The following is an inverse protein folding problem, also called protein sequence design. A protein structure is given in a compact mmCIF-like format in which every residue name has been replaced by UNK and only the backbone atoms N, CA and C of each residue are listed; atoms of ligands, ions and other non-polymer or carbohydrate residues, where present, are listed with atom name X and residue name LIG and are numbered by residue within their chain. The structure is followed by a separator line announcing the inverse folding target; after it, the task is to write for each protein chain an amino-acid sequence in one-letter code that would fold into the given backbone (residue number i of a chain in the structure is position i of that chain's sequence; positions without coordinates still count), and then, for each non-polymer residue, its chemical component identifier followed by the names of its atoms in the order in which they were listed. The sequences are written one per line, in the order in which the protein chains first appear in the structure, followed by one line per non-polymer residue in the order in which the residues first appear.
data_IF_251653014470
#
_entry.id   IF_251653014470
#
_cell.length_a   1.000
_cell.length_b   1.000
_cell.length_c   1.000
_cell.angle_alpha   90.00
_cell.angle_beta   90.00
_cell.angle_gamma   90.00
#
_symmetry.space_group_name_H-M   'P 1'
#
loop_
_entity.id
_entity.type
_entity.pdbx_description
1 polymer ?
#
# COMPACT_ATOMS: atom_id res chain seq x y z
N UNK A 1 116.93 -55.08 -13.06
CA UNK A 1 115.87 -53.68 -12.29
C UNK A 1 114.39 -54.51 -12.39
N UNK A 2 114.22 -55.56 -11.34
CA UNK A 2 113.27 -56.01 -11.47
C UNK A 2 113.40 -56.26 -10.16
N UNK A 3 112.97 -55.30 -8.83
CA UNK A 3 112.81 -55.38 -7.58
C UNK A 3 112.08 -54.70 -6.99
N UNK A 4 111.89 -53.59 -7.45
CA UNK A 4 110.86 -52.29 -7.00
C UNK A 4 109.80 -51.86 -7.25
N UNK A 5 109.33 -52.44 -8.31
CA UNK A 5 107.62 -52.23 -8.57
C UNK A 5 106.76 -52.81 -8.04
N UNK A 6 107.38 -54.19 -7.76
CA UNK A 6 106.00 -55.30 -7.30
C UNK A 6 105.73 -55.08 -5.62
N UNK A 7 106.32 -54.16 -4.75
CA UNK A 7 105.94 -54.06 -3.56
C UNK A 7 104.84 -53.02 -3.49
N UNK A 8 104.14 -52.36 -4.23
CA UNK A 8 103.38 -50.94 -4.36
C UNK A 8 102.24 -51.77 -4.56
N UNK A 9 101.69 -52.97 -5.42
CA UNK A 9 101.27 -53.01 -6.04
C UNK A 9 100.13 -54.18 -4.84
N UNK A 10 100.93 -54.78 -4.02
CA UNK A 10 101.13 -56.05 -2.84
C UNK A 10 100.26 -54.80 -1.44
N UNK A 11 100.86 -53.15 -1.44
CA UNK A 11 100.63 -52.98 -0.38
C UNK A 11 99.40 -52.22 -0.37
N UNK A 12 98.70 -51.80 -1.65
CA UNK A 12 97.22 -51.57 -1.84
C UNK A 12 96.36 -52.73 -1.43
N UNK A 13 96.50 -54.17 -2.34
CA UNK A 13 96.03 -55.11 -2.27
C UNK A 13 95.93 -55.35 -0.48
N UNK A 14 96.60 -55.25 0.02
CA UNK A 14 97.16 -55.71 1.56
C UNK A 14 96.24 -54.58 2.36
N UNK A 15 96.06 -52.84 2.01
CA UNK A 15 95.11 -52.22 3.18
C UNK A 15 93.50 -52.00 2.64
N UNK A 16 93.87 -52.79 1.65
CA UNK A 16 92.06 -53.26 1.50
C UNK A 16 91.52 -55.09 1.87
N UNK A 17 92.41 -55.43 2.83
CA UNK A 17 92.44 -56.24 3.53
C UNK A 17 92.14 -56.10 4.74
N UNK A 18 92.59 -55.28 5.27
CA UNK A 18 93.04 -54.86 7.00
C UNK A 18 91.88 -53.52 7.50
N UNK A 19 91.17 -53.05 6.27
CA UNK A 19 90.08 -52.10 6.93
C UNK A 19 88.90 -53.05 7.31
N UNK A 20 88.49 -52.91 8.68
CA UNK A 20 87.34 -53.40 8.92
C UNK A 20 86.18 -53.42 7.96
N UNK A 21 85.38 -54.11 7.28
CA UNK A 21 84.42 -53.76 6.32
C UNK A 21 83.72 -52.95 7.41
N UNK A 22 82.86 -51.64 7.24
CA UNK A 22 82.29 -50.94 7.57
C UNK A 22 81.14 -51.51 7.95
N UNK A 23 80.96 -52.25 9.51
CA UNK A 23 80.08 -52.97 10.19
C UNK A 23 78.86 -51.29 9.93
N UNK A 24 78.27 -50.72 9.15
CA UNK A 24 77.11 -50.46 8.75
C UNK A 24 76.31 -52.38 8.63
N UNK A 25 76.60 -52.99 9.70
CA UNK A 25 75.29 -53.97 9.25
C UNK A 25 73.69 -52.88 8.90
N UNK A 26 73.60 -52.64 7.77
CA UNK A 26 72.44 -51.86 7.58
C UNK A 26 71.68 -53.62 7.83
N UNK A 27 71.15 -53.44 8.38
CA UNK A 27 70.09 -54.74 8.80
C UNK A 27 68.84 -54.96 7.58
N UNK A 28 68.80 -56.08 7.31
CA UNK A 28 68.46 -56.44 6.00
C UNK A 28 66.76 -55.62 6.20
N UNK A 29 65.92 -55.82 7.18
CA UNK A 29 64.82 -55.39 7.53
C UNK A 29 64.66 -53.96 7.65
N UNK A 30 66.13 -53.03 8.05
CA UNK A 30 65.76 -51.74 8.13
C UNK A 30 66.46 -50.99 6.51
N UNK A 31 66.45 -51.83 6.00
CA UNK A 31 66.49 -51.61 4.17
C UNK A 31 65.23 -52.33 3.65
N UNK A 32 64.78 -53.44 3.73
CA UNK A 32 63.41 -53.73 3.04
C UNK A 32 62.53 -52.53 3.71
N UNK A 33 62.77 -52.13 5.66
CA UNK A 33 61.59 -51.30 5.79
C UNK A 33 61.32 -49.85 5.18
N UNK A 34 62.85 -49.40 4.45
CA UNK A 34 63.00 -48.11 4.06
C UNK A 34 62.50 -48.32 2.39
N UNK A 35 62.88 -49.13 1.54
CA UNK A 35 62.35 -49.69 0.84
C UNK A 35 60.66 -49.35 0.25
N UNK A 36 59.91 -50.03 1.52
CA UNK A 36 58.31 -50.38 1.47
C UNK A 36 58.03 -48.48 1.66
N UNK A 37 59.07 -47.93 2.88
CA UNK A 37 58.94 -46.37 2.71
C UNK A 37 58.86 -45.54 1.70
N UNK A 38 59.73 -45.40 1.17
CA UNK A 38 59.99 -44.99 -0.26
C UNK A 38 58.85 -45.41 -1.15
N UNK A 39 58.26 -46.46 -1.58
CA UNK A 39 57.04 -46.98 -2.14
C UNK A 39 55.60 -46.30 -1.85
N UNK A 40 55.40 -46.15 -0.65
CA UNK A 40 54.17 -45.46 0.15
C UNK A 40 54.45 -44.14 -0.94
N UNK A 41 55.94 -43.49 -0.36
CA UNK A 41 56.38 -41.75 -0.49
C UNK A 41 56.10 -41.20 -2.11
N UNK A 42 56.32 -42.81 -2.98
CA UNK A 42 56.21 -42.57 -3.72
C UNK A 42 54.88 -42.35 -5.04
N UNK A 43 53.95 -43.36 -4.49
CA UNK A 43 52.29 -43.60 -4.69
C UNK A 43 51.85 -42.20 -3.95
N UNK A 44 52.12 -41.82 -2.29
CA UNK A 44 51.85 -40.27 -2.13
C UNK A 44 52.05 -39.28 -3.36
N UNK A 45 53.47 -39.30 -3.35
CA UNK A 45 53.57 -38.27 -4.31
C UNK A 45 52.95 -38.34 -6.16
N UNK A 46 52.51 -39.50 -6.56
CA UNK A 46 52.05 -39.61 -7.75
C UNK A 46 50.42 -39.21 -7.58
N UNK A 47 50.00 -39.84 -6.33
CA UNK A 47 48.52 -39.15 -5.92
C UNK A 47 48.40 -37.66 -6.01
N UNK A 48 49.47 -36.67 -5.58
CA UNK A 48 49.68 -35.64 -5.39
C UNK A 48 49.90 -34.84 -6.63
N UNK A 49 50.60 -35.37 -7.44
CA UNK A 49 50.49 -35.28 -8.87
C UNK A 49 49.54 -34.68 -9.29
N UNK A 50 48.69 -35.88 -9.23
CA UNK A 50 47.37 -36.25 -10.05
C UNK A 50 46.39 -35.47 -9.51
N UNK A 51 46.68 -35.20 -8.11
CA UNK A 51 45.79 -34.14 -7.59
C UNK A 51 45.49 -32.68 -8.06
N UNK A 52 46.84 -32.30 -7.87
CA UNK A 52 47.28 -30.86 -8.83
C UNK A 52 46.72 -30.55 -9.48
N UNK A 53 47.24 -31.70 -10.78
CA UNK A 53 46.63 -31.75 -12.36
C UNK A 53 45.45 -31.45 -12.53
N UNK A 54 44.30 -32.16 -11.77
CA UNK A 54 42.97 -32.46 -11.38
C UNK A 54 42.54 -30.96 -11.05
N UNK A 55 43.03 -30.11 -10.14
CA UNK A 55 42.46 -28.73 -9.32
C UNK A 55 43.40 -27.87 -10.20
N UNK A 56 44.73 -27.72 -11.11
CA UNK A 56 44.80 -27.00 -12.17
C UNK A 56 43.54 -26.85 -13.70
N UNK A 57 43.13 -28.11 -13.70
CA UNK A 57 42.24 -28.37 -14.90
C UNK A 57 40.66 -27.76 -14.60
N UNK A 58 40.31 -28.09 -13.38
CA UNK A 58 39.29 -27.51 -12.81
C UNK A 58 39.41 -25.74 -12.71
N UNK A 59 40.18 -24.76 -12.28
CA UNK A 59 40.76 -24.00 -12.19
C UNK A 59 40.54 -23.12 -13.59
N UNK A 60 41.23 -23.87 -14.55
CA UNK A 60 41.11 -23.10 -15.85
C UNK A 60 39.82 -23.47 -16.02
N UNK A 61 38.91 -24.31 -15.97
CA UNK A 61 37.08 -24.38 -16.55
C UNK A 61 36.63 -23.11 -16.02
N UNK A 62 36.90 -23.25 -14.66
CA UNK A 62 36.10 -22.27 -13.83
C UNK A 62 36.54 -20.56 -14.46
N UNK A 63 38.20 -20.27 -14.86
CA UNK A 63 38.66 -19.66 -15.27
C UNK A 63 37.74 -18.66 -16.60
N UNK A 64 37.90 -19.92 -17.82
CA UNK A 64 37.11 -19.55 -18.61
C UNK A 64 35.36 -19.44 -18.62
N UNK A 65 34.82 -20.39 -18.22
CA UNK A 65 33.65 -19.64 -17.20
C UNK A 65 33.29 -18.61 -16.86
N UNK A 66 34.00 -17.99 -15.94
CA UNK A 66 34.34 -16.75 -15.65
C UNK A 66 34.03 -15.51 -16.63
N UNK A 67 35.31 -15.54 -17.62
CA UNK A 67 36.00 -14.97 -18.69
C UNK A 67 34.32 -14.69 -20.00
N UNK A 68 33.99 -15.80 -19.67
CA UNK A 68 32.68 -16.31 -20.51
C UNK A 68 31.19 -15.38 -20.56
N UNK A 69 31.18 -15.47 -19.01
CA UNK A 69 30.58 -14.25 -18.11
C UNK A 69 30.55 -13.12 -17.88
N UNK A 70 31.24 -12.48 -17.84
CA UNK A 70 31.94 -11.08 -17.94
C UNK A 70 32.33 -11.01 -19.21
N UNK A 71 32.41 -11.27 -20.23
CA UNK A 71 32.17 -11.38 -21.48
C UNK A 71 30.52 -10.98 -21.56
N UNK A 72 29.92 -11.57 -21.61
CA UNK A 72 27.94 -11.46 -21.60
C UNK A 72 27.79 -10.47 -20.67
N UNK A 73 28.13 -10.51 -19.60
CA UNK A 73 27.91 -8.53 -18.59
C UNK A 73 28.49 -7.72 -19.04
N UNK A 74 29.11 -7.92 -20.26
CA UNK A 74 30.02 -6.21 -20.92
C UNK A 74 29.28 -6.17 -22.55
N UNK A 75 28.52 -7.23 -22.86
CA UNK A 75 27.73 -7.02 -23.65
C UNK A 75 26.28 -6.57 -23.47
N UNK A 76 25.56 -6.84 -22.09
CA UNK A 76 24.48 -6.35 -21.73
C UNK A 76 24.51 -4.85 -20.93
N UNK A 77 25.53 -4.71 -20.72
CA UNK A 77 25.46 -3.28 -19.90
C UNK A 77 25.73 -2.44 -21.19
N UNK A 78 26.36 -2.95 -22.24
CA UNK A 78 26.43 -1.80 -23.78
C UNK A 78 25.15 -1.74 -24.10
N UNK A 79 24.42 -2.72 -24.44
CA UNK A 79 22.85 -2.49 -24.92
C UNK A 79 21.91 -1.99 -23.62
N UNK A 80 21.96 -2.10 -22.74
CA UNK A 80 21.92 -1.45 -21.52
C UNK A 80 21.85 0.45 -22.13
N UNK A 81 23.35 0.35 -21.93
CA UNK A 81 23.45 2.02 -22.44
C UNK A 81 22.86 2.24 -23.23
N UNK A 82 22.57 1.62 -24.73
CA UNK A 82 22.10 1.76 -25.58
C UNK A 82 20.85 1.90 -25.85
N UNK A 83 20.18 1.31 -25.23
CA UNK A 83 18.57 1.51 -25.12
C UNK A 83 18.57 3.10 -24.44
N UNK A 84 18.96 3.28 -22.80
CA UNK A 84 18.98 4.32 -21.94
C UNK A 84 19.41 5.76 -23.15
N UNK A 85 20.27 5.74 -23.63
CA UNK A 85 20.42 6.60 -24.84
C UNK A 85 19.32 6.73 -25.73
N UNK A 86 18.95 5.51 -26.21
CA UNK A 86 18.04 5.98 -27.34
C UNK A 86 16.72 6.48 -26.54
N UNK A 87 16.09 6.20 -25.00
CA UNK A 87 15.50 6.47 -24.50
C UNK A 87 15.12 8.00 -24.06
N UNK A 88 16.91 8.22 -23.64
CA UNK A 88 16.97 10.23 -23.51
C UNK A 88 16.40 10.38 -24.97
N UNK A 89 16.57 10.18 -25.77
CA UNK A 89 16.44 11.21 -27.08
C UNK A 89 15.04 10.91 -27.16
N UNK A 90 14.38 10.41 -27.05
CA UNK A 90 12.66 10.19 -27.38
C UNK A 90 12.04 10.96 -26.22
N UNK A 91 12.85 10.81 -25.05
CA UNK A 91 12.56 11.96 -23.86
C UNK A 91 12.41 13.53 -24.84
N UNK A 92 13.83 13.51 -24.98
CA UNK A 92 13.94 15.26 -25.54
C UNK A 92 13.27 15.28 -26.47
N UNK A 93 12.90 14.68 -27.57
CA UNK A 93 12.20 14.73 -28.43
C UNK A 93 10.46 15.62 -27.96
N UNK A 94 10.50 14.41 -27.17
CA UNK A 94 8.74 14.35 -26.36
C UNK A 94 8.84 15.42 -25.93
N UNK A 95 9.73 16.18 -24.91
CA UNK A 95 9.61 17.17 -23.84
C UNK A 95 9.64 18.64 -25.05
N UNK A 96 10.64 18.70 -26.79
CA UNK A 96 10.55 19.83 -27.44
C UNK A 96 8.79 19.25 -28.25
N UNK A 97 8.03 18.61 -28.34
CA UNK A 97 6.97 18.30 -28.69
C UNK A 97 6.23 19.23 -27.70
N UNK A 98 6.22 19.01 -26.58
CA UNK A 98 4.96 19.50 -25.42
C UNK A 98 6.19 21.34 -25.43
N UNK A 99 7.10 21.58 -24.95
CA UNK A 99 7.20 23.03 -25.27
C UNK A 99 6.39 23.78 -26.29
N UNK A 100 6.46 23.04 -27.44
CA UNK A 100 6.20 23.64 -29.07
C UNK A 100 4.40 23.49 -28.87
N UNK A 101 3.59 22.16 -28.27
CA UNK A 101 2.34 22.67 -27.52
C UNK A 101 1.85 23.38 -27.32
N UNK A 102 2.83 23.98 -25.97
CA UNK A 102 2.86 24.93 -25.12
C UNK A 102 2.93 26.41 -25.26
N UNK A 103 3.89 26.31 -26.58
CA UNK A 103 3.92 27.62 -27.20
C UNK A 103 2.65 27.88 -28.19
N UNK A 104 2.25 26.79 -28.76
CA UNK A 104 1.10 26.39 -29.39
C UNK A 104 -0.39 27.13 -28.67
N UNK A 105 -0.75 26.38 -27.25
CA UNK A 105 -1.45 26.97 -26.37
C UNK A 105 -1.47 28.27 -25.65
N UNK A 106 -0.24 28.61 -25.54
CA UNK A 106 -0.01 30.15 -24.94
C UNK A 106 -0.08 31.57 -26.80
N UNK A 107 -0.09 30.71 -27.21
CA UNK A 107 -0.63 32.11 -28.96
C UNK A 107 -1.82 31.57 -29.60
N UNK A 108 -2.64 30.62 -28.98
CA UNK A 108 -4.03 30.44 -28.92
C UNK A 108 -4.82 31.00 -27.89
N UNK A 109 -4.17 31.01 -26.68
CA UNK A 109 -4.54 32.11 -25.69
C UNK A 109 -4.68 33.36 -25.82
N UNK A 110 -3.68 33.81 -27.22
CA UNK A 110 -3.65 35.35 -27.58
C UNK A 110 -4.67 35.47 -28.47
N UNK A 111 -5.83 34.55 -29.03
CA UNK A 111 -6.19 34.60 -30.02
C UNK A 111 -7.97 34.25 -29.54
N UNK A 112 -8.16 33.63 -28.36
CA UNK A 112 -9.06 32.96 -27.61
C UNK A 112 -8.93 34.34 -26.54
N UNK A 113 -10.46 35.24 -26.34
CA UNK A 113 -10.74 36.13 -25.10
C UNK A 113 -10.81 35.07 -24.26
N UNK A 114 -10.26 35.97 -23.04
CA UNK A 114 -10.44 35.97 -21.93
C UNK A 114 -11.64 35.10 -21.10
N UNK A 115 -12.49 36.33 -21.60
CA UNK A 115 -13.67 35.34 -21.47
C UNK A 115 -14.30 34.35 -22.03
N UNK A 116 -13.69 33.60 -23.60
CA UNK A 116 -14.47 32.61 -24.05
C UNK A 116 -14.23 31.08 -22.81
N UNK A 117 -12.72 31.10 -22.70
CA UNK A 117 -12.05 30.22 -21.24
C UNK A 117 -12.91 30.43 -20.40
N UNK A 118 -13.11 31.55 -19.38
CA UNK A 118 -14.12 31.63 -17.75
C UNK A 118 -15.86 31.20 -18.59
N UNK A 119 -15.87 31.30 -19.90
CA UNK A 119 -17.37 30.57 -20.06
C UNK A 119 -17.41 29.14 -20.31
N UNK A 120 -16.14 28.48 -20.80
CA UNK A 120 -16.03 27.16 -21.11
C UNK A 120 -16.02 26.46 -19.57
N UNK A 121 -14.90 27.18 -18.76
CA UNK A 121 -14.89 26.62 -17.48
C UNK A 121 -15.64 26.85 -16.53
N UNK A 122 -16.75 27.88 -16.71
CA UNK A 122 -18.11 27.63 -15.73
C UNK A 122 -19.22 26.54 -16.31
N UNK A 123 -19.18 26.43 -17.99
CA UNK A 123 -19.81 25.45 -18.29
C UNK A 123 -19.95 23.92 -17.98
N UNK A 124 -17.92 23.60 -17.79
CA UNK A 124 -17.53 22.34 -17.05
C UNK A 124 -17.60 22.52 -15.46
N UNK A 125 -17.99 23.30 -14.63
CA UNK A 125 -18.12 23.32 -13.27
C UNK A 125 -19.33 22.92 -13.39
N UNK A 126 -20.81 23.80 -14.00
CA UNK A 126 -22.05 23.25 -14.12
C UNK A 126 -22.33 21.87 -14.54
N UNK A 127 -21.89 21.37 -15.54
CA UNK A 127 -21.70 19.66 -15.53
C UNK A 127 -21.43 18.80 -14.71
N UNK A 128 -20.17 19.08 -13.84
CA UNK A 128 -20.16 18.63 -12.83
C UNK A 128 -20.75 18.15 -11.40
N UNK A 129 -21.46 19.84 -11.39
CA UNK A 129 -22.37 19.80 -10.03
C UNK A 129 -23.58 18.97 -10.94
N UNK A 130 -23.76 18.83 -12.16
CA UNK A 130 -25.17 18.08 -12.09
C UNK A 130 -24.79 16.61 -12.17
N UNK A 131 -23.48 16.34 -12.19
CA UNK A 131 -23.12 14.99 -12.32
C UNK A 131 -23.27 14.36 -10.62
N UNK A 132 -22.69 15.31 -9.82
CA UNK A 132 -22.62 15.25 -8.74
C UNK A 132 -24.32 15.15 -8.22
N UNK A 133 -25.02 16.07 -8.55
CA UNK A 133 -26.59 16.23 -8.15
C UNK A 133 -27.04 13.98 -8.73
N UNK A 134 -26.60 14.14 -10.13
CA UNK A 134 -27.28 12.86 -9.81
C UNK A 134 -26.72 11.80 -9.32
N UNK A 135 -25.77 11.78 -9.23
CA UNK A 135 -24.79 10.71 -8.68
C UNK A 135 -25.53 10.67 -7.12
N UNK A 136 -25.62 11.68 -6.17
CA UNK A 136 -26.03 11.74 -5.09
C UNK A 136 -27.62 12.67 -5.11
N UNK A 137 -28.18 11.69 -5.51
CA UNK A 137 -29.78 11.70 -5.78
C UNK A 137 -30.29 10.33 -4.56
N UNK A 138 -30.29 10.35 -3.41
CA UNK A 138 -30.63 9.17 -2.85
C UNK A 138 -31.04 10.08 -1.27
N UNK A 139 -32.57 9.43 -1.42
CA UNK A 139 -33.83 10.07 -0.54
C UNK A 139 -32.62 10.21 1.30
N UNK A 140 -31.60 10.39 1.48
CA UNK A 140 -31.50 11.01 2.58
C UNK A 140 -30.98 12.30 2.58
N UNK A 141 -31.48 13.32 3.76
CA UNK A 141 -31.00 14.69 3.78
C UNK A 141 -30.83 14.51 5.32
N UNK A 142 -29.61 13.85 6.15
CA UNK A 142 -29.76 14.15 7.28
C UNK A 142 -28.85 14.25 7.71
N UNK A 143 -28.39 15.20 8.50
CA UNK A 143 -26.65 15.88 8.74
C UNK A 143 -26.37 15.19 10.76
N UNK A 144 -25.31 14.85 10.65
CA UNK A 144 -24.76 14.57 12.14
C UNK A 144 -25.03 15.89 12.92
N UNK A 145 -25.81 15.71 14.79
CA UNK A 145 -25.92 16.79 15.15
C UNK A 145 -25.25 16.68 16.45
N UNK A 146 -25.25 15.15 16.79
CA UNK A 146 -24.25 15.41 18.20
C UNK A 146 -23.93 13.41 18.38
N UNK A 147 -23.44 13.04 19.34
CA UNK A 147 -23.52 11.31 19.78
C UNK A 147 -24.06 11.38 20.97
N UNK A 148 -25.61 11.36 20.94
CA UNK A 148 -26.20 10.80 22.04
C UNK A 148 -25.46 9.95 23.43
N UNK A 149 -24.92 8.70 23.08
CA UNK A 149 -24.53 7.82 23.91
C UNK A 149 -23.67 6.84 23.02
N UNK A 150 -23.34 6.00 24.36
CA UNK A 150 -22.28 4.95 24.18
C UNK A 150 -22.99 3.61 24.71
N UNK A 151 -22.57 2.80 23.71
CA UNK A 151 -22.52 1.31 24.51
C UNK A 151 -21.67 0.22 24.02
N UNK A 152 -21.09 0.34 25.75
CA UNK A 152 -19.85 -1.09 25.56
C UNK A 152 -20.23 -2.45 24.90
N UNK A 153 -20.36 -3.36 23.88
CA UNK A 153 -20.87 -4.21 23.34
C UNK A 153 -20.43 -5.39 23.68
N UNK A 154 -18.87 -5.73 23.80
CA UNK A 154 -17.77 -6.69 24.01
C UNK A 154 -16.56 -6.29 23.95
N UNK A 155 -15.67 -6.94 24.79
CA UNK A 155 -14.01 -6.16 25.04
C UNK A 155 -13.08 -7.93 25.04
N UNK A 156 -12.28 -7.23 23.92
CA UNK A 156 -11.49 -8.32 23.58
C UNK A 156 -10.17 -8.11 23.99
N UNK A 157 -8.99 -9.18 23.78
CA UNK A 157 -7.91 -8.69 23.86
C UNK A 157 -7.24 -8.67 22.78
N UNK A 158 -7.43 -8.58 21.67
CA UNK A 158 -7.19 -7.54 20.37
C UNK A 158 -7.23 -6.32 20.40
N UNK A 159 -6.66 -5.32 20.44
CA UNK A 159 -6.46 -3.72 20.58
C UNK A 159 -7.48 -3.19 19.02
N UNK A 160 -7.26 -3.76 18.08
CA UNK A 160 -7.13 -3.15 16.70
C UNK A 160 -8.52 -4.89 15.80
N UNK A 161 -9.19 -4.02 15.23
CA UNK A 161 -10.24 -4.79 14.67
C UNK A 161 -10.96 -3.83 14.15
N UNK A 162 -12.18 -4.76 13.41
CA UNK A 162 -13.61 -4.64 13.12
C UNK A 162 -14.47 -5.71 12.82
N UNK A 163 -15.71 -4.96 13.21
CA UNK A 163 -16.83 -5.37 13.59
C UNK A 163 -18.18 -4.31 13.15
N UNK A 164 -19.02 -5.41 12.24
CA UNK A 164 -19.87 -4.52 11.90
C UNK A 164 -21.56 -5.92 11.43
N UNK A 165 -22.12 -5.15 11.01
CA UNK A 165 -23.33 -5.61 10.28
C UNK A 165 -23.46 -5.68 8.92
N UNK A 166 -24.09 -6.33 7.95
CA UNK A 166 -24.41 -5.73 6.88
C UNK A 166 -25.06 -4.19 6.84
N UNK A 167 -24.90 -3.97 6.24
CA UNK A 167 -25.34 -2.13 5.88
C UNK A 167 -26.66 -2.16 5.68
N UNK A 168 -26.91 -3.46 4.93
CA UNK A 168 -28.12 -3.40 4.14
C UNK A 168 -29.18 -4.59 4.48
N UNK A 169 -28.08 -5.35 4.25
CA UNK A 169 -29.34 -7.03 4.87
C UNK A 169 -30.01 -7.04 5.57
N UNK A 170 -30.97 -7.37 6.22
CA UNK A 170 -32.15 -7.51 7.21
C UNK A 170 -31.53 -8.77 8.40
N UNK A 171 -30.85 -9.64 7.93
CA UNK A 171 -29.72 -10.21 8.43
C UNK A 171 -29.50 -9.84 9.66
N UNK A 172 -29.89 -10.45 11.23
CA UNK A 172 -29.59 -10.09 12.49
C UNK A 172 -27.92 -10.38 13.02
N UNK A 173 -27.45 -11.07 11.68
CA UNK A 173 -25.84 -11.27 11.54
C UNK A 173 -24.74 -10.20 12.08
N UNK A 174 -23.75 -10.63 12.70
CA UNK A 174 -23.13 -9.24 13.62
C UNK A 174 -21.47 -10.36 12.97
N UNK A 175 -20.58 -9.54 12.00
CA UNK A 175 -19.19 -10.17 11.57
C UNK A 175 -18.07 -9.55 12.58
N UNK A 176 -17.51 -10.00 13.13
CA UNK A 176 -16.17 -10.00 13.53
C UNK A 176 -14.76 -10.10 13.04
N UNK A 177 -13.78 -9.33 12.62
CA UNK A 177 -12.45 -9.18 11.82
C UNK A 177 -11.50 -8.85 12.95
N UNK A 178 -10.43 -9.57 13.43
CA UNK A 178 -9.53 -9.58 14.31
C UNK A 178 -8.63 -8.85 13.43
N UNK A 179 -7.50 -7.88 14.38
CA UNK A 179 -6.69 -7.67 13.65
C UNK A 179 -6.32 -6.65 12.42
N UNK A 180 -5.76 -5.90 11.90
CA UNK A 180 -5.21 -5.23 10.60
C UNK A 180 -4.60 -6.33 9.81
N UNK A 181 -4.19 -7.23 10.23
CA UNK A 181 -3.40 -8.48 8.97
C UNK A 181 -4.16 -9.63 9.42
N UNK A 182 -5.18 -10.04 8.83
CA UNK A 182 -5.76 -11.50 8.87
C UNK A 182 -6.20 -12.09 8.02
N UNK A 183 -7.20 -13.31 7.68
CA UNK A 183 -7.69 -13.05 6.49
C UNK A 183 -8.68 -14.28 6.74
N UNK A 184 -9.48 -13.98 8.94
CA UNK A 184 -10.47 -14.98 9.05
C UNK A 184 -11.73 -13.86 9.93
N UNK A 185 -12.91 -14.34 8.87
CA UNK A 185 -14.13 -13.57 9.50
C UNK A 185 -14.77 -14.18 10.59
N UNK A 186 -15.24 -13.86 11.87
CA UNK A 186 -16.36 -14.76 12.44
C UNK A 186 -17.73 -14.38 12.56
N UNK A 187 -18.75 -14.85 11.91
CA UNK A 187 -19.83 -14.60 11.50
C UNK A 187 -20.52 -15.02 13.26
N UNK A 188 -21.54 -14.30 14.17
CA UNK A 188 -22.19 -14.34 14.92
C UNK A 188 -23.48 -14.61 14.22
N UNK A 189 -24.25 -15.47 14.71
CA UNK A 189 -26.32 -15.28 14.23
C UNK A 189 -26.92 -14.02 14.78
N UNK A 190 -26.40 -13.14 15.95
CA UNK A 190 -27.20 -12.64 16.32
C UNK A 190 -26.04 -11.51 17.29
N UNK A 191 -26.80 -10.32 17.57
CA UNK A 191 -26.07 -9.40 18.89
C UNK A 191 -26.17 -10.13 19.70
N UNK A 192 -26.62 -10.74 20.76
CA UNK A 192 -26.45 -11.25 21.83
C UNK A 192 -25.64 -12.62 22.15
N UNK A 193 -25.80 -13.50 20.65
CA UNK A 193 -24.30 -14.40 20.74
C UNK A 193 -23.05 -13.41 20.39
N UNK A 194 -22.81 -12.49 20.14
CA UNK A 194 -21.88 -12.00 20.36
C UNK A 194 -21.44 -11.41 21.75
N UNK A 195 -22.65 -10.96 22.51
CA UNK A 195 -22.15 -10.29 23.80
C UNK A 195 -22.30 -11.64 24.85
N UNK A 196 -22.84 -12.61 24.88
CA UNK A 196 -22.72 -13.97 25.30
C UNK A 196 -21.56 -15.09 24.81
N UNK A 197 -20.91 -14.94 25.16
CA UNK A 197 -19.85 -16.72 25.15
C UNK A 197 -20.52 -17.28 24.81
N UNK A 198 -21.49 -17.94 26.05
CA UNK A 198 -21.98 -19.22 26.46
C UNK A 198 -23.40 -19.54 25.33
N UNK A 199 -23.87 -18.59 24.23
CA UNK A 199 -24.61 -18.68 23.28
C UNK A 199 -24.35 -19.38 22.41
N UNK A 200 -25.06 -21.00 22.37
CA UNK A 200 -25.19 -22.17 20.70
C UNK A 200 -26.48 -21.91 20.13
N UNK A 201 -25.85 -21.90 18.91
CA UNK A 201 -24.32 -21.95 18.16
C UNK A 201 -23.56 -21.09 18.55
N UNK A 202 -22.13 -21.31 19.02
CA UNK A 202 -21.21 -19.91 18.95
C UNK A 202 -20.47 -19.78 17.63
N UNK A 203 -19.79 -19.12 17.44
CA UNK A 203 -19.47 -18.01 16.01
C UNK A 203 -18.52 -18.97 14.82
N UNK A 204 -19.39 -18.75 13.92
CA UNK A 204 -19.12 -19.54 12.34
C UNK A 204 -17.75 -18.88 12.12
N UNK A 205 -16.26 -19.50 11.99
CA UNK A 205 -15.32 -19.55 11.68
C UNK A 205 -15.68 -19.59 9.87
N UNK A 206 -14.59 -18.27 9.29
CA UNK A 206 -14.81 -17.94 8.09
C UNK A 206 -13.48 -17.69 7.61
N UNK A 207 -12.82 -18.33 7.08
CA UNK A 207 -11.15 -18.19 5.97
C UNK A 207 -11.17 -17.65 5.04
N UNK A 208 -11.03 -16.86 4.57
CA UNK A 208 -10.48 -16.17 3.51
C UNK A 208 -9.79 -16.96 2.24
N UNK A 209 -9.74 -16.61 1.16
CA UNK A 209 -8.48 -16.76 0.35
C UNK A 209 -7.65 -15.87 0.26
N UNK A 210 -7.70 -14.49 0.75
CA UNK A 210 -6.59 -13.74 0.84
C UNK A 210 -6.79 -12.91 2.03
N UNK A 211 -6.05 -12.44 2.47
CA UNK A 211 -5.84 -11.53 4.40
C UNK A 211 -6.24 -9.81 3.61
N UNK A 212 -6.50 -9.36 4.42
CA UNK A 212 -6.93 -8.06 4.52
C UNK A 212 -5.99 -7.10 4.83
N UNK A 213 -5.74 -5.95 4.68
CA UNK A 213 -4.65 -5.03 5.40
C UNK A 213 -5.70 -4.04 5.94
N UNK A 214 -5.27 -3.43 7.12
CA UNK A 214 -6.04 -2.30 7.88
C UNK A 214 -7.06 -2.82 8.54
N UNK A 215 -8.00 -2.02 9.00
CA UNK A 215 -9.40 -2.10 9.54
C UNK A 215 -10.36 -1.18 8.84
N UNK A 216 -9.93 -1.22 7.62
CA UNK A 216 -11.25 -0.32 7.19
C UNK A 216 -12.18 -1.45 5.93
N UNK A 217 -12.88 -2.45 6.61
CA UNK A 217 -13.82 -3.08 6.05
C UNK A 217 -15.01 -3.42 6.22
N UNK A 218 -15.57 -3.37 5.02
CA UNK A 218 -17.35 -3.60 4.98
C UNK A 218 -17.74 -4.42 4.58
N UNK A 219 -19.02 -4.55 5.28
CA UNK A 219 -20.28 -5.96 4.13
C UNK A 219 -21.10 -5.15 4.10
N UNK A 220 -21.17 -5.01 2.62
CA UNK A 220 -22.31 -4.32 2.16
C UNK A 220 -23.21 -5.72 1.29
N UNK A 221 -24.52 -5.68 1.10
CA UNK A 221 -25.54 -6.63 0.41
C UNK A 221 -24.38 -8.64 0.43
N UNK A 222 -24.65 -8.42 1.52
CA UNK A 222 -23.55 -9.82 1.45
C UNK A 222 -22.16 -10.07 1.17
N UNK A 223 -21.75 -8.95 0.09
CA UNK A 223 -20.09 -9.24 0.17
C UNK A 223 -19.40 -8.27 1.01
N UNK A 224 -18.18 -9.01 1.57
CA UNK A 224 -17.18 -8.44 1.84
C UNK A 224 -15.82 -7.46 1.66
N UNK A 225 -16.33 -6.29 1.28
CA UNK A 225 -14.90 -5.72 0.56
C UNK A 225 -13.97 -4.87 1.73
N UNK A 226 -12.32 -5.27 0.85
CA UNK A 226 -11.48 -4.97 1.91
C UNK A 226 -10.02 -4.93 1.10
N UNK A 227 -9.14 -4.08 1.30
CA UNK A 227 -7.88 -3.99 1.30
C UNK A 227 -7.29 -5.10 0.92
N UNK A 228 -6.91 -5.36 -0.13
CA UNK A 228 -5.87 -6.88 -0.14
C UNK A 228 -4.65 -6.10 0.33
N UNK A 229 -4.19 -6.92 1.40
CA UNK A 229 -2.30 -7.23 1.88
C UNK A 229 -1.87 -7.35 0.58
N UNK A 230 -1.41 -8.34 -0.40
CA UNK A 230 -0.39 -8.46 -1.21
C UNK A 230 -0.06 -7.26 -2.25
N UNK A 231 -1.26 -6.27 -2.06
CA UNK A 231 -1.08 -5.37 -2.94
C UNK A 231 -0.87 -3.87 -2.23
N UNK A 232 -0.60 -2.69 -2.86
CA UNK A 232 -0.75 -1.23 -2.61
C UNK A 232 -2.25 -1.02 -2.12
N UNK A 233 -3.03 -1.05 -3.65
CA UNK A 233 -4.01 -0.16 -3.63
C UNK A 233 -5.35 -0.87 -4.37
N UNK A 234 -5.14 -2.52 -4.02
CA UNK A 234 -6.45 -3.15 -4.58
C UNK A 234 -7.39 -3.85 -3.69
N UNK A 235 -8.83 -3.12 -4.29
CA UNK A 235 -10.06 -3.78 -3.39
C UNK A 235 -10.24 -5.02 -3.60
N UNK A 236 -10.62 -6.27 -2.77
CA UNK A 236 -11.36 -6.79 -3.37
C UNK A 236 -12.62 -6.97 -3.06
N UNK A 237 -13.78 -7.86 -3.57
CA UNK A 237 -15.02 -7.75 -3.14
C UNK A 237 -15.03 -9.32 -2.88
N UNK A 238 -15.76 -9.69 -1.66
CA UNK A 238 -15.72 -11.11 -1.60
C UNK A 238 -17.02 -11.64 -1.00
N UNK A 239 -17.42 -12.89 -1.74
CA UNK A 239 -18.54 -13.54 -1.44
C UNK A 239 -18.38 -13.97 -0.28
N UNK A 240 -19.29 -14.03 0.53
CA UNK A 240 -18.86 -14.97 2.19
C UNK A 240 -19.65 -16.10 1.98
N UNK A 241 -20.42 -16.22 1.17
CA UNK A 241 -21.26 -17.31 0.73
C UNK A 241 -20.71 -18.40 0.10
N UNK A 242 -20.19 -18.35 -0.98
CA UNK A 242 -19.37 -18.56 -2.20
C UNK A 242 -18.36 -18.94 -1.74
N UNK A 243 -17.49 -18.16 -0.56
CA UNK A 243 -15.81 -18.25 0.02
C UNK A 243 -15.24 -17.98 -0.96
N UNK A 244 -15.55 -17.19 -2.13
CA UNK A 244 -14.55 -16.68 -3.60
C UNK A 244 -14.49 -15.01 -3.53
N UNK A 245 -13.54 -14.99 -4.38
CA UNK A 245 -13.33 -13.17 -4.97
C UNK A 245 -14.26 -13.48 -6.01
N UNK A 246 -15.05 -12.50 -6.01
CA UNK A 246 -16.12 -11.92 -7.09
C UNK A 246 -15.76 -11.17 -8.02
N UNK A 247 -14.66 -10.01 -7.52
CA UNK A 247 -14.15 -8.98 -8.39
C UNK A 247 -13.02 -8.05 -7.48
N UNK A 248 -12.52 -7.65 -7.87
CA UNK A 248 -11.17 -6.58 -7.48
C UNK A 248 -11.25 -5.63 -9.00
N UNK A 249 -10.62 -4.26 -7.73
CA UNK A 249 -10.79 -2.75 -8.12
C UNK A 249 -9.16 -2.25 -7.67
N UNK A 250 -8.02 -1.74 -8.72
CA UNK A 250 -7.40 -0.94 -8.51
C UNK A 250 -7.81 0.78 -7.83
N UNK A 251 -7.35 1.31 -7.24
CA UNK A 251 -7.56 2.51 -6.46
C UNK A 251 -6.75 3.36 -7.38
N UNK A 252 -6.67 4.50 -8.08
CA UNK A 252 -5.79 5.61 -8.43
C UNK A 252 -5.36 6.34 -7.35
N UNK A 253 -4.93 7.73 -8.15
CA UNK A 253 -4.37 8.49 -7.19
C UNK A 253 -3.91 8.14 -5.71
N UNK A 254 -2.81 7.37 -6.16
CA UNK A 254 -1.50 6.96 -5.20
C UNK A 254 -2.37 6.68 -3.89
N UNK A 255 -3.56 5.98 -3.96
CA UNK A 255 -4.09 5.15 -2.76
C UNK A 255 -3.07 4.58 -2.28
N UNK A 256 -3.07 3.67 -0.88
CA UNK A 256 -2.43 2.75 -0.65
C UNK A 256 -1.12 2.99 -0.71
N UNK A 257 -0.07 3.92 -0.68
CA UNK A 257 0.82 4.44 -0.66
C UNK A 257 1.03 5.13 0.51
N UNK A 258 0.44 5.61 1.07
CA UNK A 258 0.16 6.51 2.68
C UNK A 258 -0.65 6.09 3.36
N UNK A 259 -0.52 6.14 4.85
CA UNK A 259 -1.84 6.21 5.79
C UNK A 259 -2.71 7.02 5.77
N UNK A 260 -4.41 6.32 5.40
CA UNK A 260 -5.48 7.77 5.68
C UNK A 260 -5.51 8.17 6.74
N UNK A 261 -5.01 7.30 7.88
CA UNK A 261 -5.35 8.41 9.11
C UNK A 261 -3.95 7.98 9.86
N UNK A 262 -3.33 9.27 10.32
CA UNK A 262 -1.68 9.49 10.96
C UNK A 262 -1.99 8.26 12.39
N UNK A 263 -2.83 8.77 12.95
CA UNK A 263 -3.25 7.39 14.52
C UNK A 263 -4.24 6.23 14.02
N UNK A 264 -4.14 5.86 12.92
CA UNK A 264 -4.65 3.97 12.51
C UNK A 264 -3.45 3.45 11.50
N UNK A 265 -2.22 3.26 12.34
CA UNK A 265 -0.85 2.64 11.84
C UNK A 265 -1.09 1.63 10.94
N UNK A 266 -1.91 0.93 10.58
CA UNK A 266 -2.01 -0.21 9.50
C UNK A 266 -3.76 0.16 8.20
N UNK A 267 -4.04 1.06 8.59
CA UNK A 267 -5.20 1.64 7.68
C UNK A 267 -4.56 2.56 6.41
N UNK A 268 -4.47 2.11 5.04
CA UNK A 268 -4.35 2.85 4.31
C UNK A 268 -5.49 3.43 3.42
N UNK A 269 -6.51 2.08 2.88
CA UNK A 269 -7.52 2.59 2.22
C UNK A 269 -8.85 2.29 3.43
N UNK A 270 -9.42 2.84 3.56
CA UNK A 270 -10.64 2.89 4.37
C UNK A 270 -12.09 3.30 3.62
N UNK A 271 -13.35 1.81 3.92
CA UNK A 271 -13.47 1.75 2.97
C UNK A 271 -14.86 1.89 3.44
N UNK A 272 -16.00 2.62 3.94
CA UNK A 272 -16.78 3.16 4.11
C UNK A 272 -19.02 2.70 3.01
N UNK A 273 -19.32 2.46 4.06
CA UNK A 273 -21.08 2.71 3.50
C UNK A 273 -21.91 3.82 4.37
N UNK A 274 -22.41 4.38 3.44
CA UNK A 274 -24.25 5.07 3.56
C UNK A 274 -25.15 4.66 2.68
N UNK A 275 -26.18 5.62 2.78
CA UNK A 275 -27.21 5.64 1.86
C UNK A 275 -27.06 5.66 0.80
N UNK A 276 -26.38 6.27 0.27
CA UNK A 276 -25.26 6.62 -1.30
C UNK A 276 -24.66 5.59 -1.74
N UNK A 277 -24.59 4.67 -1.27
CA UNK A 277 -24.16 3.08 -1.40
C UNK A 277 -22.07 3.20 -1.03
N UNK A 278 -21.39 2.58 -1.75
CA UNK A 278 -19.90 2.12 -1.30
C UNK A 278 -18.65 3.56 -1.57
N UNK A 279 -18.00 3.79 -0.77
CA UNK A 279 -16.80 4.72 -0.55
C UNK A 279 -15.59 4.14 -0.29
N UNK A 280 -14.48 4.37 -0.83
CA UNK A 280 -13.47 4.57 -0.10
C UNK A 280 -12.44 5.92 0.27
N UNK A 281 -12.42 5.87 1.08
CA UNK A 281 -11.54 7.26 1.58
C UNK A 281 -10.08 6.64 1.68
N UNK A 282 -9.14 7.56 1.38
CA UNK A 282 -7.77 6.87 0.89
C UNK A 282 -7.01 8.62 1.05
N UNK A 283 -5.55 8.34 1.15
CA UNK A 283 -4.71 9.51 0.68
C UNK A 283 -3.64 9.13 -0.34
N UNK A 284 -2.98 9.78 -0.71
CA UNK A 284 -1.74 9.54 -1.82
C UNK A 284 -0.34 10.74 -1.94
N UNK A 285 0.52 9.86 -2.41
CA UNK A 285 1.84 10.96 -2.82
C UNK A 285 1.08 12.27 -3.65
N UNK A 286 1.62 13.65 -3.06
CA UNK A 286 1.05 14.63 -4.44
C UNK A 286 -0.13 15.25 -3.81
N UNK A 287 -0.78 14.50 -3.26
CA UNK A 287 -2.21 15.56 -2.34
C UNK A 287 -2.02 15.66 -0.62
N UNK A 288 -0.41 16.22 -1.00
CA UNK A 288 -0.18 16.93 0.43
C UNK A 288 -0.72 16.66 1.67
N UNK A 289 -0.96 15.17 1.76
CA UNK A 289 -1.58 14.96 3.10
C UNK A 289 -3.45 14.71 2.99
N UNK A 290 -3.77 15.97 2.24
CA UNK A 290 -5.30 15.33 2.38
C UNK A 290 -5.90 14.11 2.03
N UNK A 291 -7.12 13.71 2.56
CA UNK A 291 -8.21 12.69 2.28
C UNK A 291 -8.69 12.97 1.01
N UNK A 292 -8.89 11.87 0.42
CA UNK A 292 -9.33 11.52 -1.05
C UNK A 292 -10.83 10.60 -0.86
N UNK A 293 -12.22 11.23 -1.17
CA UNK A 293 -13.08 10.87 -1.08
C UNK A 293 -13.76 9.74 -2.57
N UNK A 294 -13.56 8.56 -2.84
CA UNK A 294 -14.20 7.82 -4.04
C UNK A 294 -15.40 7.46 -4.09
N UNK A 295 -16.41 7.58 -4.45
CA UNK A 295 -17.00 6.89 -5.00
C UNK A 295 -17.33 5.74 -5.59
N UNK A 296 -17.68 4.16 -5.43
CA UNK A 296 -17.30 3.03 -6.34
C UNK A 296 -18.89 2.44 -6.31
N UNK A 297 -19.06 1.84 -7.71
CA UNK A 297 -20.27 1.34 -8.40
C UNK A 297 -19.95 -0.02 -7.16
N UNK A 298 -21.05 -0.42 -6.32
CA UNK A 298 -20.64 -1.79 -5.68
C UNK A 298 -20.87 -3.10 -6.93
N UNK A 299 -22.25 -2.94 -7.56
CA UNK A 299 -21.96 -4.20 -8.22
C UNK A 299 -20.60 -4.51 -9.20
N UNK A 300 -20.04 -3.22 -10.12
CA UNK A 300 -19.01 -3.36 -10.81
C UNK A 300 -17.68 -3.49 -10.48
N UNK A 301 -17.09 -2.82 -9.34
CA UNK A 301 -15.93 -1.81 -8.33
C UNK A 301 -15.91 -1.03 -9.47
N UNK A 302 -16.55 -0.49 -10.17
CA UNK A 302 -16.29 0.84 -10.77
C UNK A 302 -15.93 2.15 -10.19
N UNK A 303 -14.70 2.99 -10.58
CA UNK A 303 -15.12 4.45 -9.80
C UNK A 303 -16.12 4.95 -10.56
N UNK A 304 -17.06 5.60 -9.63
CA UNK A 304 -18.10 6.73 -10.31
C UNK A 304 -17.59 7.95 -10.40
N UNK A 305 -16.82 8.62 -9.36
CA UNK A 305 -16.08 9.63 -9.07
C UNK A 305 -15.35 9.95 -8.25
N UNK A 306 -14.32 10.94 -7.78
CA UNK A 306 -13.56 11.11 -7.03
C UNK A 306 -13.07 12.37 -6.02
N UNK A 307 -13.20 12.86 -5.42
CA UNK A 307 -12.86 14.38 -4.64
C UNK A 307 -11.88 14.16 -3.90
N UNK A 308 -11.17 15.54 -3.77
CA UNK A 308 -9.99 15.98 -3.38
C UNK A 308 -10.65 16.59 -1.82
N UNK A 309 -10.70 16.10 -0.36
CA UNK A 309 -11.03 17.06 0.74
C UNK A 309 -10.26 17.65 1.07
N UNK A 310 -10.80 18.85 2.17
CA UNK A 310 -9.64 20.05 2.67
C UNK A 310 -9.33 19.12 3.82
N UNK A 311 -9.65 18.07 4.49
CA UNK A 311 -9.59 17.08 5.42
C UNK A 311 -8.19 16.92 5.05
N UNK A 312 -7.67 16.90 6.08
CA UNK A 312 -5.97 16.39 6.17
C UNK A 312 -6.08 15.02 7.15
N UNK A 313 -4.92 13.96 6.58
CA UNK A 313 -4.48 12.35 7.19
C UNK A 313 -3.79 13.03 8.81
N UNK A 314 -2.79 14.03 8.82
CA UNK A 314 -2.24 14.74 9.91
C UNK A 314 -3.51 14.52 11.13
N UNK A 315 -3.75 14.00 12.51
CA UNK A 315 -4.01 13.93 13.34
C UNK A 315 -5.72 13.04 13.71
N UNK A 316 -5.78 12.62 12.42
CA UNK A 316 -7.03 11.97 12.16
C UNK A 316 -6.83 10.26 12.68
N UNK A 317 -8.05 9.99 13.20
CA UNK A 317 -7.79 8.67 13.60
C UNK A 317 -9.02 7.52 13.14
N UNK A 318 -9.91 8.12 12.15
CA UNK A 318 -10.94 7.27 11.53
C UNK A 318 -11.69 8.34 11.07
N UNK A 319 -12.62 7.89 9.75
CA UNK A 319 -13.56 8.85 9.22
C UNK A 319 -14.88 7.76 8.81
N UNK A 320 -16.05 8.26 9.00
CA UNK A 320 -17.48 7.77 8.10
C UNK A 320 -18.01 8.65 7.30
N UNK A 321 -18.87 7.61 6.76
CA UNK A 321 -20.14 8.71 5.98
C UNK A 321 -21.86 8.85 6.58
N UNK A 322 -22.36 9.94 5.96
CA UNK A 322 -23.41 10.07 6.60
C UNK A 322 -23.98 10.79 5.48
N UNK A 323 -25.68 9.98 4.78
CA UNK A 323 -26.14 10.65 3.59
C UNK A 323 -25.65 11.89 2.71
N UNK A 324 -24.02 11.16 2.18
CA UNK A 324 -22.85 11.63 1.08
C UNK A 324 -22.29 12.55 1.57
N UNK A 325 -22.42 13.03 3.11
CA UNK A 325 -21.29 13.71 3.92
C UNK A 325 -20.10 12.89 4.67
N UNK A 326 -18.63 13.13 4.13
CA UNK A 326 -17.83 12.74 5.12
C UNK A 326 -17.69 13.03 6.13
N UNK A 327 -17.45 12.80 7.68
CA UNK A 327 -17.39 13.32 9.18
C UNK A 327 -15.81 12.88 9.10
N UNK A 328 -14.51 13.67 9.42
CA UNK A 328 -13.54 13.14 9.84
C UNK A 328 -13.28 13.16 11.62
N UNK A 329 -12.89 12.18 12.26
CA UNK A 329 -12.11 12.14 13.94
C UNK A 329 -10.99 12.55 13.87
N UNK A 330 -10.58 13.84 14.54
CA UNK A 330 -9.28 13.87 14.96
C UNK A 330 -9.41 13.94 16.43
N UNK A 331 -8.07 13.08 17.07
CA UNK A 331 -7.54 13.25 18.14
C UNK A 331 -5.80 13.78 18.65
N UNK A 332 -5.84 14.82 18.28
CA UNK A 332 -4.78 15.98 18.90
C UNK A 332 -3.73 14.66 19.86
N UNK A 333 -2.59 14.77 19.05
CA UNK A 333 -1.41 14.12 20.39
C UNK A 333 -1.86 13.08 20.82
N UNK A 334 -2.56 12.01 20.06
CA UNK A 334 -3.25 10.72 19.96
C UNK A 334 -3.90 10.40 21.57
N UNK A 335 -3.99 11.30 22.47
CA UNK A 335 -4.29 11.01 23.63
C UNK A 335 -5.76 12.43 23.99
N UNK A 336 -5.87 13.12 23.38
CA UNK A 336 -6.47 14.16 23.19
C UNK A 336 -8.10 13.98 23.05
N UNK A 337 -9.07 14.62 23.36
CA UNK A 337 -10.24 14.46 23.15
C UNK A 337 -11.13 13.79 21.97
N UNK A 338 -11.49 13.34 21.31
CA UNK A 338 -11.88 12.26 19.73
C UNK A 338 -13.10 13.70 19.72
N UNK A 339 -12.62 14.53 18.52
CA UNK A 339 -13.57 15.34 17.98
C UNK A 339 -13.73 15.15 16.26
N UNK A 340 -15.19 15.42 15.83
CA UNK A 340 -14.83 15.88 14.54
C UNK A 340 -14.62 17.13 14.44
N UNK A 341 -13.58 17.73 13.23
CA UNK A 341 -13.02 19.25 13.12
C UNK A 341 -13.28 18.98 11.10
N UNK A 342 -13.25 18.02 10.82
CA UNK A 342 -13.45 18.40 9.47
C UNK A 342 -14.92 17.15 8.90
N UNK A 343 -15.56 18.10 8.13
CA UNK A 343 -16.81 17.80 7.52
C UNK A 343 -16.76 18.10 6.55
N UNK A 344 -16.73 17.39 5.10
CA UNK A 344 -17.05 17.36 3.77
C UNK A 344 -18.13 16.88 3.15
N UNK A 345 -18.70 17.85 2.41
CA UNK A 345 -20.29 17.89 1.89
C UNK A 345 -19.95 17.87 0.34
N UNK A 346 -19.59 16.99 -0.75
CA UNK A 346 -19.44 17.03 -2.09
C UNK A 346 -20.81 17.53 -3.00
N UNK A 347 -22.12 17.97 -2.38
CA UNK A 347 -22.88 18.70 -2.70
C UNK A 347 -23.07 19.64 -2.09
N UNK A 348 -22.35 20.53 -1.12
CA UNK A 348 -22.19 21.61 -0.58
C UNK A 348 -23.86 21.90 -0.08
N UNK A 349 -24.54 21.35 0.61
CA UNK A 349 -25.36 21.13 1.03
C UNK A 349 -25.34 21.91 2.62
N UNK A 350 -24.45 21.35 3.29
CA UNK A 350 -24.40 21.80 4.74
C UNK A 350 -23.14 22.93 4.66
N UNK A 351 -23.71 24.18 4.79
CA UNK A 351 -22.93 25.39 5.48
C UNK A 351 -21.94 25.03 6.76
N UNK A 352 -20.69 25.72 7.03
CA UNK A 352 -20.04 25.64 8.37
C UNK A 352 -20.67 26.11 9.24
N UNK A 353 -21.27 27.09 9.26
CA UNK A 353 -22.10 28.01 10.22
C UNK A 353 -23.08 27.25 11.13
N UNK A 354 -24.26 26.02 10.30
CA UNK A 354 -24.98 25.28 10.40
C UNK A 354 -24.17 23.99 11.49
N UNK A 355 -22.89 23.52 11.27
CA UNK A 355 -21.93 22.71 12.13
C UNK A 355 -21.96 22.63 13.89
N UNK A 356 -22.68 21.68 14.17
CA UNK A 356 -22.44 21.72 15.55
C UNK A 356 -20.98 21.11 16.33
N UNK A 357 -20.51 21.57 17.33
CA UNK A 357 -19.25 21.37 17.90
C UNK A 357 -19.77 19.64 18.13
N UNK A 358 -19.37 18.57 17.30
CA UNK A 358 -19.06 17.20 17.45
C UNK A 358 -18.29 16.51 18.51
N UNK A 359 -18.28 16.09 19.60
CA UNK A 359 -17.52 15.62 20.44
C UNK A 359 -18.03 14.24 20.83
N UNK A 360 -16.82 12.93 20.47
CA UNK A 360 -17.27 11.34 21.07
C UNK A 360 -16.62 11.73 22.81
N UNK A 361 -17.73 10.93 23.09
CA UNK A 361 -17.49 10.46 24.76
C UNK A 361 -15.55 10.16 24.89
N UNK A 362 -15.44 10.68 26.00
CA UNK A 362 -14.06 10.63 26.00
C UNK A 362 -13.26 9.13 26.32
N UNK A 363 -12.24 8.77 25.22
CA UNK A 363 -11.33 7.33 25.57
C UNK A 363 -9.98 7.39 25.78
N UNK A 364 -9.51 6.61 26.62
CA UNK A 364 -7.87 6.81 26.92
C UNK A 364 -7.10 6.89 25.05
N UNK A 365 -7.70 6.07 24.60
CA UNK A 365 -6.79 5.68 22.62
C UNK A 365 -7.31 5.96 21.80
N UNK A 366 -7.56 6.07 20.50
CA UNK A 366 -7.62 6.04 19.35
C UNK A 366 -8.44 5.10 19.01
N UNK A 367 -9.36 5.19 17.96
CA UNK A 367 -10.49 4.06 17.64
C UNK A 367 -9.44 3.29 16.47
N UNK A 368 -9.53 2.30 16.43
CA UNK A 368 -9.34 1.37 15.07
C UNK A 368 -10.27 1.62 14.00
N UNK A 369 -11.31 1.82 14.59
CA UNK A 369 -12.48 1.80 13.47
C UNK A 369 -13.59 2.83 13.80
N UNK A 370 -14.38 3.09 13.40
CA UNK A 370 -15.92 3.98 13.28
C UNK A 370 -16.21 3.93 11.88
N UNK A 371 -17.44 2.98 11.77
CA UNK A 371 -18.32 2.53 10.35
C UNK A 371 -19.83 3.04 10.86
N UNK A 372 -20.45 3.94 10.06
CA UNK A 372 -21.43 4.00 10.00
C UNK A 372 -22.68 2.36 9.15
N UNK A 373 -23.72 2.75 10.22
CA UNK A 373 -24.50 2.10 9.84
C UNK A 373 -25.62 2.34 9.19
N UNK A 374 -25.91 2.57 8.10
CA UNK A 374 -27.42 3.66 7.11
C UNK A 374 -28.58 2.62 7.99
N UNK A 375 -28.94 1.76 8.08
CA UNK A 375 -30.00 0.90 8.14
C UNK A 375 -29.97 1.37 9.93
N UNK A 376 -29.20 1.06 11.09
CA UNK A 376 -29.38 1.09 12.36
C UNK A 376 -29.13 2.25 12.67
N UNK A 377 -28.46 3.38 11.87
CA UNK A 377 -28.53 4.81 11.89
C UNK A 377 -27.64 4.76 13.56
N UNK A 378 -26.45 4.39 13.47
CA UNK A 378 -25.41 4.23 14.52
C UNK A 378 -24.09 4.14 14.04
N UNK A 379 -22.90 4.45 14.77
CA UNK A 379 -21.67 4.10 14.41
C UNK A 379 -21.50 2.81 15.38
N UNK A 380 -20.87 1.85 14.86
CA UNK A 380 -19.79 0.75 14.95
C UNK A 380 -18.23 1.09 15.47
N UNK A 381 -18.12 1.27 16.57
CA UNK A 381 -16.48 1.44 16.57
C UNK A 381 -15.67 0.26 17.34
N UNK A 382 -14.02 0.24 17.34
CA UNK A 382 -13.46 -0.19 17.83
C UNK A 382 -12.74 0.48 18.99
N UNK A 383 -12.39 0.46 20.03
CA UNK A 383 -11.03 1.62 20.79
C UNK A 383 -10.44 0.90 21.56
N UNK A 384 -9.19 0.39 21.30
CA UNK A 384 -8.40 -0.54 22.43
C UNK A 384 -8.93 -1.72 23.15
N UNK A 385 -9.31 -2.75 22.20
CA UNK A 385 -9.98 -4.14 22.21
C UNK A 385 -11.91 -3.82 22.67
N UNK A 386 -12.48 -2.71 22.96
CA UNK A 386 -13.85 -2.47 23.04
C UNK A 386 -14.62 -2.12 22.10
N UNK A 387 -15.49 -2.85 21.67
CA UNK A 387 -16.76 -2.81 20.91
C UNK A 387 -17.91 -1.76 21.46
N UNK A 388 -18.25 -1.12 20.03
CA UNK A 388 -18.76 0.29 20.80
C UNK A 388 -19.80 0.39 19.98
N UNK A 389 -21.01 0.76 20.04
CA UNK A 389 -21.93 1.54 19.94
C UNK A 389 -22.38 3.06 19.86
N UNK A 390 -22.34 3.94 19.32
CA UNK A 390 -22.43 5.13 19.17
C UNK A 390 -23.81 5.61 18.88
N UNK A 391 -24.66 5.77 19.43
CA UNK A 391 -26.18 6.67 19.27
C UNK A 391 -25.80 7.55 18.66
N UNK A 392 -26.49 8.11 17.31
CA UNK A 392 -26.73 9.57 16.60
C UNK A 392 -28.06 10.32 17.06
N UNK A 393 -27.56 11.74 17.37
CA UNK A 393 -28.53 12.92 16.76
C UNK A 393 -28.22 13.06 15.76
N UNK A 394 -28.91 12.90 15.17
CA UNK A 394 -29.37 13.58 13.58
C UNK A 394 -30.12 14.15 13.24
N UNK A 395 -30.19 15.42 12.60
CA UNK A 395 -31.41 16.74 12.20
C UNK A 395 -31.28 16.20 10.53
N UNK A 396 -32.49 16.81 10.14
CA UNK A 396 -32.78 17.21 8.29
C UNK A 396 -32.12 18.52 7.92
N UNK A 397 -31.24 18.06 6.74
CA UNK A 397 -30.48 19.03 6.20
C UNK A 397 -31.59 20.66 5.56
N UNK A 398 -31.15 21.77 5.86
CA UNK A 398 -31.88 22.93 5.46
C UNK A 398 -30.87 23.35 4.02
N UNK A 399 -31.96 23.13 3.16
CA UNK A 399 -31.59 23.84 1.97
C UNK A 399 -31.03 24.98 2.11
N UNK A 400 -29.52 25.15 1.36
CA UNK A 400 -28.89 26.51 1.59
C UNK A 400 -29.97 27.69 0.93
N UNK A 401 -30.48 28.55 1.95
CA UNK A 401 -30.93 30.11 1.54
C UNK A 401 -30.02 30.75 0.37
N UNK A 402 -30.61 30.76 -0.78
CA UNK A 402 -30.01 31.63 -1.22
C UNK A 402 -30.24 32.77 -1.25
N UNK A 403 -29.71 33.61 -0.46
CA UNK A 403 -30.17 35.43 0.39
C UNK A 403 -30.02 35.94 -1.51
N UNK A 404 -31.07 35.52 -1.99
CA UNK A 404 -31.38 36.41 -3.50
C UNK A 404 -30.80 38.35 -2.87
N UNK A 405 -29.84 38.06 -3.65
CA UNK A 405 -29.22 39.84 -3.47
C UNK A 405 -31.13 41.31 -4.08
N UNK A 406 -31.11 41.57 -2.69
CA UNK A 406 -31.82 42.55 -3.35
C UNK A 406 -30.57 43.83 -4.09
N UNK A 407 -31.27 43.54 -5.30
CA UNK A 407 -30.80 45.07 -6.37
C UNK A 407 -31.60 46.08 -6.57
N UNK A 408 -32.15 46.70 -5.31
CA UNK A 408 -32.31 48.26 -5.21
C UNK A 408 -30.91 48.68 -5.71
N UNK A 409 -30.84 48.85 -7.27
CA UNK A 409 -29.91 49.49 -7.76
C UNK A 409 -31.32 50.62 -8.57
N UNK A 410 -31.59 51.85 -8.55
CA UNK A 410 -32.11 52.57 -8.56
C UNK A 410 -31.39 52.68 -10.72
N UNK A 411 -32.72 52.59 -11.72
CA UNK A 411 -31.95 52.50 -12.99
C UNK A 411 -31.52 54.19 -13.40
N UNK A 412 -30.29 54.55 -13.32
CA UNK A 412 -29.87 55.75 -14.24
C UNK A 412 -29.65 55.13 -15.68
N UNK A 413 -30.33 55.75 -16.92
CA UNK A 413 -29.78 55.38 -17.66
C UNK A 413 -28.21 55.86 -18.36
N UNK A 414 -27.77 55.15 -19.02
CA UNK A 414 -26.59 55.84 -19.61
C UNK A 414 -26.77 56.31 -20.66
N UNK A 415 -26.36 57.93 -21.03
CA UNK A 415 -26.28 58.62 -22.45
C UNK A 415 -25.35 57.59 -23.45
N UNK A 416 -25.59 58.29 -24.61
CA UNK A 416 -24.24 57.81 -25.59
C UNK A 416 -23.30 58.08 -26.00
N UNK A 417 -22.30 57.22 -26.19
CA UNK A 417 -20.69 57.96 -26.67
C UNK A 417 -21.02 58.21 -28.56
N UNK A 418 -20.43 60.01 -27.74
CA UNK A 418 -20.30 60.29 -29.51
C UNK A 418 -19.24 59.61 -30.50
N UNK A 419 -19.94 59.88 -31.69
CA UNK A 419 -19.30 59.37 -32.51
C UNK A 419 -17.76 59.71 -32.49
N UNK A 420 -16.64 58.83 -33.10
CA UNK A 420 -15.46 59.08 -33.21
C UNK A 420 -15.44 58.50 -35.05
N UNK A 421 -15.24 59.66 -35.68
CA UNK A 421 -14.89 59.13 -36.65
C UNK A 421 -13.28 57.84 -37.24
N UNK A 422 -13.31 57.14 -37.82
CA UNK A 422 -12.35 56.85 -38.39
C UNK A 422 -11.65 57.02 -39.58
N UNK A 423 -10.72 58.14 -39.72
CA UNK A 423 -10.26 58.37 -40.67
C UNK A 423 -9.00 57.56 -41.42
N UNK A 424 -9.08 57.48 -42.30
CA UNK A 424 -8.57 56.22 -43.46
C UNK A 424 -7.06 56.02 -42.70
#
# INVERSE_FOLDING_TARGET
MLAFRQASAFLVLFLAAFLPAPHCAQDPAMVHYIYQRFQVLEQGLQKCTQATKAYIQDFREFSKNISVMLGRCLTYTSEFKSAVNNLALRVEHAQREVDYLEYLREADMCIESEDKMLAEKLVQEAEDEKKIRTLLNASCDNMLMGIKSLKIVKKTMDRDGSWMKDAVSNSPKVYFLIGSRNNTVWEFSNMRALMEDSTKPGPRKLILTHSWQGTGQVIYKGFLFFHNQGTPNEIIKYNLQKRTVEDRMLLPGGAGRALVYQHSPSTYIDLAVDEYGLWAIHSGPGIHGHLVLTKIEPGTLGMEHSWVTPCKSQDAEAAFLLCGVLYVVYSFGGHGPHRITCVYDPRGTISEEDLPNLFFPRRPRSHSMIHYNARDKQLYAWNDGNQIIYKLQIKRKQPLKFEGGRATGAARTPEPPGEELCTQ
#
